data_IF_578180110269
#
_entry.id   IF_578180110269
#
_cell.length_a   1.000
_cell.length_b   1.000
_cell.length_c   1.000
_cell.angle_alpha   90.00
_cell.angle_beta   90.00
_cell.angle_gamma   90.00
#
_symmetry.space_group_name_H-M   'P 1'
#
loop_
_entity.id
_entity.type
_entity.pdbx_description
1 polymer ?
#
# COMPACT_ATOMS: atom_id res chain seq x y z
N UNK A 1 -9.24 8.74 5.23
CA UNK A 1 -7.77 8.16 4.28
C UNK A 1 -8.04 7.23 3.51
N UNK A 2 -8.90 6.47 3.94
CA UNK A 2 -9.21 5.18 3.53
C UNK A 2 -10.15 5.29 2.58
N UNK A 3 -10.95 5.97 1.73
CA UNK A 3 -11.83 6.22 1.02
C UNK A 3 -10.94 5.96 -0.15
N UNK A 4 -9.95 6.96 -0.09
CA UNK A 4 -9.33 7.23 -1.36
C UNK A 4 -8.87 6.34 -2.07
N UNK A 5 -7.78 5.32 -1.64
CA UNK A 5 -7.78 3.59 -1.99
C UNK A 5 -8.64 3.17 -2.53
N UNK A 6 -9.81 3.22 -1.96
CA UNK A 6 -10.77 2.15 -2.48
C UNK A 6 -11.70 2.71 -3.34
N UNK A 7 -11.65 4.31 -3.86
CA UNK A 7 -12.18 4.65 -5.12
C UNK A 7 -11.23 4.20 -6.03
N UNK A 8 -9.89 4.38 -6.14
CA UNK A 8 -8.62 3.59 -6.98
C UNK A 8 -9.15 2.03 -7.34
N UNK A 9 -9.60 1.52 -6.48
CA UNK A 9 -9.18 0.10 -6.63
C UNK A 9 -10.42 -0.68 -7.06
N UNK A 10 -11.83 0.05 -7.25
CA UNK A 10 -12.99 -0.41 -7.65
C UNK A 10 -13.20 -0.52 -9.02
N UNK A 11 -12.22 0.73 -9.83
CA UNK A 11 -12.32 0.25 -11.11
C UNK A 11 -11.71 -0.67 -11.61
N UNK A 12 -10.60 -0.77 -10.92
CA UNK A 12 -9.41 -1.85 -11.58
C UNK A 12 -10.12 -2.94 -11.45
N UNK A 13 -11.01 -3.43 -10.53
CA UNK A 13 -11.96 -4.51 -10.39
C UNK A 13 -12.59 -4.65 -11.61
N UNK A 14 -13.58 -3.53 -11.91
CA UNK A 14 -14.52 -3.86 -12.89
C UNK A 14 -13.49 -3.79 -13.97
N UNK A 15 -12.20 -3.37 -14.38
CA UNK A 15 -11.54 -3.93 -15.59
C UNK A 15 -11.44 -4.62 -15.55
N UNK A 16 -10.61 -5.85 -14.42
CA UNK A 16 -10.42 -7.09 -14.83
C UNK A 16 -11.80 -7.76 -14.62
N UNK A 17 -12.93 -8.03 -14.10
CA UNK A 17 -13.95 -8.60 -14.36
C UNK A 17 -14.47 -8.15 -15.64
N UNK A 18 -14.11 -7.55 -16.78
CA UNK A 18 -14.33 -7.17 -18.10
C UNK A 18 -16.21 -6.45 -17.83
N UNK A 19 -16.32 -5.55 -17.00
CA UNK A 19 -17.63 -5.31 -17.27
C UNK A 19 -17.38 -3.65 -17.69
N UNK A 20 -16.48 -3.52 -18.91
CA UNK A 20 -16.83 -2.25 -19.34
C UNK A 20 -17.29 -1.15 -19.49
N UNK A 21 -18.71 -1.65 -19.27
CA UNK A 21 -19.56 -0.19 -19.39
C UNK A 21 -19.63 0.72 -17.88
N UNK A 22 -19.57 -0.09 -16.67
CA UNK A 22 -19.47 0.27 -15.26
C UNK A 22 -17.99 0.73 -15.17
N UNK A 23 -17.30 0.25 -15.39
CA UNK A 23 -15.68 0.68 -15.74
C UNK A 23 -15.29 2.14 -16.08
N UNK A 24 -16.33 2.17 -17.36
CA UNK A 24 -16.14 3.86 -17.95
C UNK A 24 -16.88 4.26 -16.94
N UNK A 25 -18.13 4.08 -16.25
CA UNK A 25 -19.15 4.88 -15.65
C UNK A 25 -18.55 5.51 -13.91
N UNK A 26 -17.47 4.33 -13.49
CA UNK A 26 -16.91 4.86 -11.95
C UNK A 26 -16.06 5.95 -12.75
N UNK A 27 -15.21 5.15 -13.58
CA UNK A 27 -14.07 6.38 -13.90
C UNK A 27 -14.65 7.76 -14.14
N UNK A 28 -15.34 7.68 -14.62
CA UNK A 28 -16.25 9.33 -14.93
C UNK A 28 -16.73 10.26 -13.72
N UNK A 29 -17.38 9.19 -13.00
CA UNK A 29 -18.02 9.72 -11.66
C UNK A 29 -16.65 9.94 -10.58
N UNK A 30 -15.63 9.20 -10.53
CA UNK A 30 -14.64 9.49 -9.71
C UNK A 30 -13.83 11.03 -10.50
N UNK A 31 -13.87 11.07 -11.35
CA UNK A 31 -13.44 12.27 -11.98
C UNK A 31 -14.25 13.61 -12.03
N UNK A 32 -15.54 13.21 -11.67
CA UNK A 32 -16.29 14.23 -11.64
C UNK A 32 -16.18 14.32 -9.45
N UNK A 33 -16.05 13.63 -9.10
CA UNK A 33 -16.03 14.02 -7.70
C UNK A 33 -14.50 15.06 -7.53
N UNK A 34 -12.79 14.40 -8.04
CA UNK A 34 -12.17 14.85 -7.87
C UNK A 34 -12.62 16.42 -8.53
N UNK A 35 -12.80 16.77 -9.73
CA UNK A 35 -13.41 18.13 -9.57
C UNK A 35 -13.78 18.51 -9.11
N UNK A 36 -15.14 18.12 -8.53
CA UNK A 36 -16.20 18.97 -7.20
C UNK A 36 -15.19 19.47 -6.39
N UNK A 37 -14.06 18.36 -5.80
CA UNK A 37 -13.35 18.70 -4.70
C UNK A 37 -12.37 19.72 -5.04
N UNK A 38 -11.76 19.94 -6.42
CA UNK A 38 -10.91 20.94 -7.05
C UNK A 38 -11.60 22.13 -6.90
N UNK A 39 -13.05 22.34 -7.20
CA UNK A 39 -13.70 23.41 -7.11
C UNK A 39 -13.93 23.92 -5.95
N UNK A 40 -14.35 23.61 -4.94
CA UNK A 40 -14.47 23.06 -3.57
C UNK A 40 -13.84 22.35 -2.36
N UNK A 41 -12.62 22.90 -2.40
CA UNK A 41 -11.70 22.33 -1.33
C UNK A 41 -12.44 21.85 -0.10
N UNK A 42 -13.10 23.22 0.04
CA UNK A 42 -13.95 23.08 1.94
C UNK A 42 -14.99 21.88 2.18
N UNK A 43 -14.98 21.32 0.59
CA UNK A 43 -16.29 19.73 0.99
C UNK A 43 -15.34 18.40 1.71
N UNK A 44 -14.02 18.72 1.60
CA UNK A 44 -13.00 17.78 2.66
C UNK A 44 -12.06 18.58 3.06
N UNK A 45 -12.52 18.74 4.49
CA UNK A 45 -11.81 19.53 5.37
C UNK A 45 -10.52 19.08 6.21
N UNK A 46 -10.29 17.99 5.74
CA UNK A 46 -8.38 17.16 5.54
C UNK A 46 -7.58 17.32 4.75
N UNK A 47 -8.15 17.62 3.75
CA UNK A 47 -6.92 17.87 2.44
C UNK A 47 -6.63 19.75 2.65
N UNK A 48 -7.23 20.37 2.95
CA UNK A 48 -6.92 21.89 3.47
C UNK A 48 -5.67 21.70 4.97
N UNK A 49 -6.03 21.18 5.50
CA UNK A 49 -4.88 20.64 6.18
C UNK A 49 -3.58 20.29 6.30
N UNK A 50 -2.82 21.12 5.70
CA UNK A 50 -1.65 20.75 5.61
C UNK A 50 -0.31 20.60 6.67
N UNK A 51 -0.83 20.76 7.62
CA UNK A 51 -0.40 20.39 9.34
C UNK A 51 0.39 18.80 9.45
N UNK A 52 -0.32 17.75 8.86
CA UNK A 52 -0.86 16.25 9.03
C UNK A 52 0.96 15.93 7.45
N UNK A 53 0.62 16.74 6.19
CA UNK A 53 1.77 16.42 5.35
C UNK A 53 2.96 17.19 6.03
N UNK A 54 3.29 18.13 6.61
CA UNK A 54 4.27 18.81 7.32
C UNK A 54 5.11 17.66 8.56
N UNK A 55 4.27 17.29 8.53
CA UNK A 55 4.66 16.05 10.09
C UNK A 55 5.46 14.72 9.26
N UNK A 56 5.01 14.14 8.54
CA UNK A 56 4.94 13.31 7.53
C UNK A 56 6.39 13.38 6.92
N UNK A 57 6.69 14.48 6.37
CA UNK A 57 8.01 15.26 5.63
C UNK A 57 9.23 14.90 6.73
N UNK A 58 8.85 15.11 8.26
CA UNK A 58 9.80 15.28 9.26
C UNK A 58 10.00 14.20 9.55
N UNK A 59 8.75 13.16 9.53
CA UNK A 59 9.05 11.28 9.75
C UNK A 59 10.02 10.92 8.61
N UNK A 60 9.41 11.37 7.46
CA UNK A 60 10.22 10.44 6.52
C UNK A 60 11.71 11.28 6.68
N UNK A 61 12.14 12.54 6.54
CA UNK A 61 13.40 12.72 7.34
C UNK A 61 14.13 11.96 7.72
N UNK A 62 14.05 11.88 8.87
CA UNK A 62 14.06 10.94 10.00
C UNK A 62 14.25 9.81 9.26
N UNK A 63 13.14 8.70 8.89
CA UNK A 63 13.37 7.81 8.40
C UNK A 63 14.77 7.34 7.67
N UNK A 64 14.73 8.53 6.54
CA UNK A 64 16.34 8.65 5.64
C UNK A 64 17.56 8.86 5.51
N UNK A 65 17.37 9.75 6.82
CA UNK A 65 19.10 9.70 8.32
C UNK A 65 19.06 8.66 8.70
N UNK A 66 18.03 7.66 9.00
CA UNK A 66 18.54 6.79 9.87
C UNK A 66 18.96 5.37 8.67
N UNK A 67 17.76 5.63 7.42
CA UNK A 67 18.79 4.82 6.27
C UNK A 67 20.01 4.55 5.73
N UNK A 68 20.09 5.78 5.74
CA UNK A 68 21.37 5.98 5.60
C UNK A 68 23.02 5.98 6.53
N UNK A 69 22.49 5.35 7.88
CA UNK A 69 23.88 4.73 8.99
C UNK A 69 23.80 2.94 7.99
N UNK A 70 22.77 3.05 8.11
CA UNK A 70 22.36 0.96 7.91
C UNK A 70 21.50 1.01 6.64
N UNK A 71 22.18 1.48 5.54
CA UNK A 71 21.29 1.02 4.02
C UNK A 71 21.47 -0.49 3.97
N UNK A 72 22.11 -1.44 4.02
CA UNK A 72 22.24 -3.00 3.56
C UNK A 72 20.81 -3.82 4.30
N UNK A 73 21.39 -3.90 5.68
CA UNK A 73 20.65 -5.01 6.44
C UNK A 73 19.44 -3.98 7.74
N UNK A 74 19.51 -2.86 7.79
CA UNK A 74 18.71 -1.82 8.41
C UNK A 74 18.77 -2.02 9.68
N UNK A 75 18.11 -1.43 10.54
CA UNK A 75 17.84 -1.17 12.09
C UNK A 75 17.25 -2.57 12.84
N UNK A 76 16.62 -3.22 11.80
CA UNK A 76 15.52 -4.43 12.62
C UNK A 76 14.38 -3.69 12.72
N UNK A 77 13.14 -4.54 12.53
CA UNK A 77 11.77 -3.98 12.88
C UNK A 77 11.63 -3.15 14.33
N UNK A 78 10.65 -2.52 14.03
CA UNK A 78 10.24 -1.46 15.47
C UNK A 78 11.14 -0.62 15.45
N UNK A 79 12.15 -0.50 15.03
CA UNK A 79 13.40 0.31 15.82
C UNK A 79 12.91 1.92 15.33
N UNK A 80 12.11 2.33 14.38
CA UNK A 80 11.84 3.50 14.47
C UNK A 80 10.65 3.99 15.51
N UNK A 81 9.90 3.70 16.43
CA UNK A 81 9.59 3.71 17.40
C UNK A 81 10.31 3.99 18.77
N UNK A 82 11.69 3.72 18.54
CA UNK A 82 12.66 3.95 19.48
C UNK A 82 13.78 5.19 19.25
N UNK A 83 13.68 4.98 17.49
CA UNK A 83 14.97 6.15 17.13
C UNK A 83 14.01 7.48 17.12
N UNK A 84 12.85 7.70 16.49
CA UNK A 84 11.87 8.78 16.28
C UNK A 84 11.79 9.70 17.13
N UNK A 85 11.44 9.66 19.06
CA UNK A 85 11.56 9.96 20.38
C UNK A 85 12.73 10.59 20.27
N UNK A 86 13.92 9.83 20.34
CA UNK A 86 15.00 10.98 20.64
C UNK A 86 15.50 11.65 19.92
N UNK A 87 14.89 12.14 18.49
CA UNK A 87 15.19 13.22 17.62
C UNK A 87 14.03 13.91 17.94
N UNK A 88 13.05 13.94 18.20
CA UNK A 88 12.10 15.06 18.32
C UNK A 88 11.28 15.07 19.48
N UNK A 89 11.40 13.81 20.31
CA UNK A 89 11.00 14.06 21.76
C UNK A 89 9.15 13.46 21.74
N UNK A 90 8.63 13.45 20.75
CA UNK A 90 7.59 12.63 20.65
C UNK A 90 7.49 11.80 19.65
N UNK A 91 6.61 10.22 20.42
CA UNK A 91 6.08 9.01 19.84
C UNK A 91 6.09 9.21 18.57
N UNK A 92 5.87 8.78 17.25
CA UNK A 92 5.95 8.28 15.77
C UNK A 92 5.92 6.49 16.02
N UNK A 93 4.72 5.74 15.29
CA UNK A 93 5.00 4.49 15.42
C UNK A 93 5.81 3.85 14.82
N UNK A 94 5.34 4.44 13.24
CA UNK A 94 6.51 3.75 11.79
C UNK A 94 6.61 5.12 11.13
N UNK A 95 6.96 4.49 9.84
CA UNK A 95 7.33 5.59 9.17
C UNK A 95 6.22 6.03 7.97
N UNK A 96 5.01 5.73 8.08
CA UNK A 96 3.97 6.22 7.63
C UNK A 96 3.70 6.10 6.09
N UNK A 97 4.61 4.64 5.91
CA UNK A 97 5.30 4.69 4.46
C UNK A 97 5.73 3.02 4.13
N UNK A 98 5.00 2.19 3.84
CA UNK A 98 5.26 0.77 3.75
C UNK A 98 6.69 0.68 3.12
N UNK A 99 7.03 1.30 2.20
CA UNK A 99 8.20 0.79 1.21
C UNK A 99 9.46 1.85 2.19
N UNK A 100 9.58 2.82 2.71
CA UNK A 100 10.30 3.37 3.56
C UNK A 100 10.67 2.62 4.74
N UNK A 101 9.58 2.10 5.41
CA UNK A 101 9.55 1.42 6.83
C UNK A 101 10.17 0.50 6.09
N UNK A 102 9.57 -0.78 5.57
CA UNK A 102 11.02 -1.79 5.31
C UNK A 102 12.14 -1.42 4.71
N UNK A 103 12.53 -0.63 4.27
CA UNK A 103 14.10 -0.77 3.71
C UNK A 103 14.75 -0.18 5.06
N UNK A 104 13.84 0.56 6.15
CA UNK A 104 14.21 0.80 7.13
C UNK A 104 14.40 -0.07 8.44
N UNK A 105 13.80 -1.31 8.48
CA UNK A 105 14.10 -2.10 9.89
C UNK A 105 14.54 -3.46 8.64
N UNK A 106 15.03 -3.90 7.19
CA UNK A 106 15.32 -4.59 7.11
C UNK A 106 16.83 -4.37 5.35
N UNK A 107 16.38 -3.30 5.44
CA UNK A 107 17.61 -2.22 4.84
C UNK A 107 17.23 -3.00 2.95
N UNK A 108 18.00 -2.48 2.36
CA UNK A 108 17.42 -2.55 0.86
C UNK A 108 18.04 -3.86 0.60
N UNK A 109 18.62 -5.28 0.77
CA UNK A 109 18.75 -6.42 1.09
C UNK A 109 17.71 -7.48 1.37
N UNK A 110 16.84 -6.85 2.88
CA UNK A 110 16.19 -7.90 3.17
C UNK A 110 14.89 -7.27 2.55
N UNK A 111 14.75 -6.09 2.06
CA UNK A 111 13.40 -5.22 1.26
C UNK A 111 13.74 -6.36 0.23
N UNK A 112 14.55 -5.98 -0.44
CA UNK A 112 14.54 -6.97 -1.95
C UNK A 112 14.24 -8.40 -2.18
N UNK A 113 14.48 -9.43 -0.51
CA UNK A 113 14.43 -10.75 0.17
C UNK A 113 12.93 -10.92 -0.09
N UNK A 114 12.33 -9.77 0.52
CA UNK A 114 10.89 -9.73 0.68
C UNK A 114 9.66 -9.88 -0.57
N UNK A 115 10.43 -8.74 -1.33
CA UNK A 115 9.94 -8.27 -2.50
C UNK A 115 9.82 -9.45 -3.68
N UNK A 116 11.21 -9.69 -3.22
CA UNK A 116 11.50 -11.35 -4.72
C UNK A 116 10.62 -12.61 -4.06
N UNK A 117 10.83 -12.91 -2.76
CA UNK A 117 9.62 -13.84 -2.65
C UNK A 117 7.84 -13.61 -2.42
N UNK A 118 7.61 -12.30 -2.43
CA UNK A 118 6.31 -11.94 -2.39
C UNK A 118 5.98 -12.04 -4.83
N UNK A 119 6.45 -12.02 -4.96
CA UNK A 119 6.58 -11.81 -6.29
C UNK A 119 6.43 -13.54 -6.58
N UNK A 120 7.61 -14.28 -6.26
CA UNK A 120 7.91 -15.68 -6.43
C UNK A 120 6.24 -16.54 -6.62
N UNK A 121 5.98 -16.00 -5.18
CA UNK A 121 4.40 -16.83 -4.28
C UNK A 121 3.63 -16.48 -5.32
N UNK A 122 3.47 -15.13 -6.17
CA UNK A 122 2.03 -14.53 -6.33
C UNK A 122 2.23 -14.79 -8.37
N UNK A 123 3.35 -15.09 -8.57
CA UNK A 123 3.41 -14.97 -10.17
C UNK A 123 2.67 -15.59 -10.56
N UNK A 124 2.35 -16.77 -10.14
CA UNK A 124 1.13 -17.82 -10.88
C UNK A 124 -0.05 -17.01 -11.46
N UNK A 125 -0.71 -15.61 -10.77
CA UNK A 125 -1.71 -15.16 -10.65
C UNK A 125 -1.62 -14.42 -11.63
N UNK A 126 -0.17 -14.03 -12.24
CA UNK A 126 0.14 -13.21 -13.36
C UNK A 126 0.60 -14.18 -14.31
N UNK A 127 1.00 -15.38 -14.23
CA UNK A 127 1.17 -16.41 -15.84
C UNK A 127 0.08 -17.02 -16.07
N UNK A 128 -0.56 -17.41 -14.96
CA UNK A 128 -1.86 -18.40 -15.36
C UNK A 128 -3.04 -17.81 -16.34
N UNK A 129 -3.52 -18.57 -16.64
CA UNK A 129 -4.51 -18.30 -17.33
C UNK A 129 -6.09 -17.98 -16.65
N UNK A 130 -5.68 -17.46 -15.59
CA UNK A 130 -6.86 -17.02 -13.94
C UNK A 130 -7.72 -16.00 -14.22
N UNK A 131 -7.28 -15.17 -15.67
CA UNK A 131 -8.37 -13.83 -15.75
C UNK A 131 -9.57 -14.78 -17.07
N UNK A 132 -9.10 -15.81 -17.64
CA UNK A 132 -9.89 -16.20 -18.46
C UNK A 132 -10.44 -17.54 -17.89
N UNK A 133 -10.56 -17.89 -16.62
CA UNK A 133 -10.61 -19.00 -16.39
C UNK A 133 -11.98 -18.28 -14.98
N UNK A 134 -11.26 -17.64 -14.06
CA UNK A 134 -11.91 -16.99 -13.12
C UNK A 134 -11.55 -15.37 -12.97
N UNK A 135 -12.33 -14.34 -13.66
CA UNK A 135 -11.83 -13.03 -14.13
C UNK A 135 -12.37 -12.69 -12.34
N UNK A 136 -12.83 -13.00 -11.52
CA UNK A 136 -13.66 -12.09 -10.36
C UNK A 136 -12.50 -12.67 -9.44
N UNK A 137 -11.71 -14.10 -9.16
CA UNK A 137 -10.64 -14.30 -8.61
C UNK A 137 -9.56 -13.32 -8.63
N UNK A 138 -9.05 -13.06 -10.10
CA UNK A 138 -8.14 -12.30 -10.55
C UNK A 138 -8.22 -11.02 -10.27
N UNK A 139 -10.03 -10.02 -10.47
CA UNK A 139 -9.75 -8.88 -10.25
C UNK A 139 -9.64 -8.79 -8.41
N UNK A 140 -10.53 -9.74 -7.34
CA UNK A 140 -9.91 -9.51 -6.44
C UNK A 140 -8.49 -9.57 -5.88
N UNK A 141 -7.47 -10.41 -6.21
CA UNK A 141 -6.14 -10.37 -6.15
C UNK A 141 -5.61 -9.61 -6.63
N UNK A 142 -6.17 -8.96 -7.81
CA UNK A 142 -5.18 -7.56 -8.40
C UNK A 142 -5.72 -6.30 -7.57
N UNK A 143 -6.77 -6.28 -6.94
CA UNK A 143 -7.42 -5.32 -5.88
C UNK A 143 -6.29 -5.09 -4.87
N UNK A 144 -6.47 -6.31 -4.43
CA UNK A 144 -5.68 -6.63 -3.10
C UNK A 144 -4.44 -6.10 -3.29
N UNK A 145 -3.38 -6.75 -4.36
CA UNK A 145 -2.22 -5.96 -4.58
C UNK A 145 -1.96 -4.86 -4.56
N UNK A 146 -3.03 -3.68 -5.56
CA UNK A 146 -3.73 -2.68 -5.24
C UNK A 146 -3.90 -1.39 -4.04
N UNK A 147 -4.59 -2.06 -3.38
CA UNK A 147 -4.64 -1.58 -2.06
C UNK A 147 -3.36 -1.68 -1.20
N UNK A 148 -2.55 -2.71 -1.21
CA UNK A 148 -1.61 -2.56 -0.54
C UNK A 148 -0.39 -1.72 -1.28
N UNK A 149 -0.30 -2.24 -2.43
CA UNK A 149 0.54 -0.56 -2.91
C UNK A 149 0.68 0.49 -2.49
N UNK A 150 -0.92 0.93 -3.01
CA UNK A 150 -1.45 2.31 -2.78
C UNK A 150 -1.70 2.57 -1.79
N UNK A 151 -2.18 2.01 -0.38
CA UNK A 151 -2.23 2.46 0.66
C UNK A 151 -1.05 2.66 1.53
N UNK A 152 0.28 1.42 1.18
CA UNK A 152 1.19 1.26 1.52
C UNK A 152 2.15 2.54 1.28
N UNK A 153 1.66 3.85 0.48
CA UNK A 153 2.28 5.10 0.22
C UNK A 153 2.18 5.94 1.25
N UNK A 154 1.01 5.81 1.97
CA UNK A 154 0.45 6.87 3.09
C UNK A 154 0.28 6.12 4.40
N UNK A 155 0.54 4.87 4.77
CA UNK A 155 0.75 4.64 5.94
C UNK A 155 1.46 2.68 5.55
N UNK A 156 1.54 2.50 6.97
CA UNK A 156 2.39 1.09 7.47
C UNK A 156 1.39 -0.18 7.81
N UNK A 157 0.63 -0.32 6.99
CA UNK A 157 -0.62 -0.91 7.39
C UNK A 157 0.10 -2.91 7.45
N UNK A 158 0.75 -3.08 6.53
CA UNK A 158 1.41 -4.23 7.49
C UNK A 158 1.97 -4.93 8.21
N UNK A 159 2.74 -3.40 8.97
CA UNK A 159 3.08 -3.94 10.60
C UNK A 159 2.45 -3.98 11.28
N UNK A 160 1.25 -3.57 11.22
CA UNK A 160 -0.60 -4.37 12.13
C UNK A 160 -0.16 -6.06 12.12
N UNK A 161 -0.24 -6.10 13.02
CA UNK A 161 -0.06 -8.27 13.01
C UNK A 161 -1.67 -8.21 12.51
N UNK A 162 -2.25 -8.06 12.54
CA UNK A 162 -4.06 -8.76 12.40
C UNK A 162 -4.16 -8.39 10.93
N UNK A 163 -3.28 -7.33 10.05
CA UNK A 163 -3.43 -7.14 8.58
C UNK A 163 -2.48 -7.55 8.04
N UNK A 164 -1.45 -7.54 7.95
CA UNK A 164 0.09 -8.43 7.92
C UNK A 164 -0.55 -9.63 7.25
N UNK A 165 -0.98 -10.80 8.74
CA UNK A 165 -1.39 -11.64 8.63
C UNK A 165 -2.61 -12.28 7.99
N UNK A 166 -3.72 -11.58 7.58
CA UNK A 166 -4.68 -11.75 6.85
C UNK A 166 -3.98 -10.93 5.20
N UNK A 167 -3.43 -10.14 5.18
CA UNK A 167 -2.46 -10.41 3.49
C UNK A 167 -2.07 -11.14 3.16
N UNK A 168 -0.90 -11.86 3.81
CA UNK A 168 0.07 -13.35 3.54
C UNK A 168 -1.07 -14.44 3.60
N UNK A 169 -2.23 -14.72 4.27
CA UNK A 169 -2.55 -15.62 4.03
C UNK A 169 -3.74 -15.64 2.95
N UNK A 170 -4.17 -14.20 2.52
CA UNK A 170 -5.10 -14.09 1.03
C UNK A 170 -4.47 -14.66 -0.26
N UNK A 171 -2.98 -13.53 0.19
CA UNK A 171 -1.96 -13.94 -0.95
C UNK A 171 -1.33 -15.68 -1.35
N UNK A 172 -1.44 -16.40 -0.02
CA UNK A 172 -0.91 -17.69 -0.11
C UNK A 172 -2.29 -18.39 -0.66
N UNK A 173 -3.26 -18.47 0.02
CA UNK A 173 -4.58 -18.99 -0.44
C UNK A 173 -4.32 -19.14 -1.85
N UNK A 174 -5.01 -17.76 -2.98
CA UNK A 174 -4.39 -17.52 -3.93
C UNK A 174 -4.08 -18.71 -4.83
N UNK A 175 -2.71 -19.15 -4.47
CA UNK A 175 -1.84 -19.63 -5.12
C UNK A 175 -2.39 -21.31 -4.99
N UNK A 176 -2.96 -21.47 -3.58
CA UNK A 176 -3.38 -23.19 -3.91
C UNK A 176 -4.08 -23.25 -4.41
N UNK A 177 -5.42 -22.24 -5.03
CA UNK A 177 -6.32 -22.16 -5.46
C UNK A 177 -6.33 -22.37 -7.28
N UNK A 178 -4.95 -22.01 -7.54
CA UNK A 178 -4.57 -22.16 -8.96
C UNK A 178 -4.22 -23.19 -9.56
N UNK A 179 -3.28 -23.68 -8.44
CA UNK A 179 -2.88 -24.98 -8.60
C UNK A 179 -3.64 -26.51 -9.05
N UNK A 180 -4.56 -26.13 -9.47
CA UNK A 180 -5.93 -27.39 -9.51
C UNK A 180 -6.32 -27.03 -10.85
#
# INVERSE_FOLDING_TARGET
TALLPFALIFPIFLYCVRWKKLFITSIVFELGICGLVFLKPTLIPRISDMSTFASRIKIWKTAFMCISMYPFFGWGPQTYQKFYPLVHGHKAPHAHNIYIDSILSYGVVGTGVLLAYTFVLNKEIFTSNTRKENSALFGMMMCFIAIVLIYGLLDCTLNIVATGTLCFIILNSACMYLEK
#
